data_IF_178015214741
#
_entry.id   IF_178015214741
#
_cell.length_a   1.000
_cell.length_b   1.000
_cell.length_c   1.000
_cell.angle_alpha   90.00
_cell.angle_beta   90.00
_cell.angle_gamma   90.00
#
_symmetry.space_group_name_H-M   'P 1'
#
loop_
_entity.id
_entity.type
_entity.pdbx_description
1 polymer ?
#
# COMPACT_ATOMS: atom_id res chain seq x y z
N UNK A 1 11.55 8.35 3.24
CA UNK A 1 11.09 7.33 2.82
C UNK A 1 10.35 6.80 1.37
N UNK A 2 11.58 6.92 0.29
CA UNK A 2 10.81 6.73 -1.11
C UNK A 2 12.40 5.71 -1.67
N UNK A 3 13.73 6.02 -1.41
CA UNK A 3 14.64 4.79 -1.95
C UNK A 3 14.52 3.37 -0.96
N UNK A 4 13.76 3.23 0.43
CA UNK A 4 13.55 2.29 1.15
C UNK A 4 12.66 1.32 0.16
N UNK A 5 11.21 1.94 -0.03
CA UNK A 5 10.36 1.23 -0.36
C UNK A 5 10.82 0.91 -2.37
N UNK A 6 11.38 1.88 -2.84
CA UNK A 6 11.84 1.64 -4.11
C UNK A 6 12.93 0.49 -4.13
N UNK A 7 13.93 0.24 -3.38
CA UNK A 7 14.33 -1.16 -2.90
C UNK A 7 13.95 -1.99 -3.32
N UNK A 8 12.93 -2.31 -2.15
CA UNK A 8 12.20 -3.58 -1.56
C UNK A 8 11.37 -3.98 -2.84
N UNK A 9 10.77 -3.02 -3.59
CA UNK A 9 9.92 -2.92 -4.77
C UNK A 9 11.01 -3.73 -5.77
N UNK A 10 12.06 -3.34 -6.45
CA UNK A 10 12.78 -3.63 -7.00
C UNK A 10 13.67 -5.11 -6.80
N UNK A 11 13.23 -5.34 -5.37
CA UNK A 11 14.05 -6.63 -4.88
C UNK A 11 12.92 -7.87 -5.31
N UNK A 12 11.67 -7.50 -4.50
CA UNK A 12 10.58 -8.56 -4.77
C UNK A 12 9.62 -8.73 -5.79
N UNK A 13 9.78 -7.47 -6.67
CA UNK A 13 9.41 -7.83 -8.03
C UNK A 13 10.11 -7.49 -8.95
N UNK A 14 10.98 -6.64 -9.56
CA UNK A 14 11.46 -6.57 -10.59
C UNK A 14 12.67 -7.66 -10.95
N UNK A 15 13.32 -7.91 -10.07
CA UNK A 15 14.61 -8.78 -9.99
C UNK A 15 13.81 -10.49 -10.26
N UNK A 16 12.61 -10.72 -9.49
CA UNK A 16 12.58 -12.51 -9.64
C UNK A 16 12.08 -12.78 -10.49
N UNK A 17 10.78 -11.40 -11.09
CA UNK A 17 9.74 -11.87 -12.28
C UNK A 17 10.61 -11.67 -13.47
N UNK A 18 11.64 -10.85 -13.95
CA UNK A 18 11.90 -10.67 -14.58
C UNK A 18 13.04 -12.43 -15.69
N UNK A 19 13.10 -11.97 -17.04
CA UNK A 19 13.22 -11.08 -17.88
C UNK A 19 11.85 -10.42 -18.47
N UNK A 20 11.30 -9.28 -18.53
CA UNK A 20 10.59 -8.85 -18.74
C UNK A 20 10.35 -8.72 -19.84
N UNK A 21 8.35 -8.86 -20.98
CA UNK A 21 8.33 -8.16 -22.30
C UNK A 21 8.78 -6.79 -22.93
N UNK A 22 8.10 -6.26 -21.97
CA UNK A 22 7.87 -4.56 -21.98
C UNK A 22 7.64 -3.71 -21.25
N UNK A 23 7.45 -2.58 -21.10
CA UNK A 23 6.82 -1.76 -20.28
C UNK A 23 5.65 -2.22 -19.38
N UNK A 24 4.57 -2.91 -21.04
CA UNK A 24 2.91 -3.21 -20.12
C UNK A 24 3.45 -4.23 -19.38
N UNK A 25 3.81 -5.25 -19.82
CA UNK A 25 4.13 -6.28 -18.52
C UNK A 25 4.73 -6.16 -16.84
N UNK A 26 5.69 -5.01 -17.03
CA UNK A 26 5.91 -4.64 -15.82
C UNK A 26 4.82 -3.30 -15.21
N UNK A 27 3.91 -2.82 -15.99
CA UNK A 27 2.98 -2.13 -15.45
C UNK A 27 1.81 -2.95 -14.36
N UNK A 28 1.42 -3.83 -15.60
CA UNK A 28 0.89 -5.09 -14.86
C UNK A 28 0.76 -5.35 -13.99
N UNK A 29 2.46 -5.67 -13.60
CA UNK A 29 2.41 -6.36 -12.67
C UNK A 29 3.28 -5.50 -11.13
N UNK A 30 3.18 -3.99 -11.42
CA UNK A 30 3.30 -3.14 -10.53
C UNK A 30 2.02 -2.98 -9.88
N UNK A 31 0.57 -3.20 -10.51
CA UNK A 31 -0.66 -2.67 -10.07
C UNK A 31 -0.77 -4.27 -9.23
N UNK A 32 -0.52 -5.34 -9.74
CA UNK A 32 -0.70 -6.37 -9.06
C UNK A 32 -0.05 -6.01 -7.44
N UNK A 33 1.36 -5.80 -7.54
CA UNK A 33 2.09 -6.07 -6.23
C UNK A 33 1.69 -5.14 -5.59
N UNK A 34 1.28 -3.43 -6.15
CA UNK A 34 1.05 -2.73 -5.14
C UNK A 34 -0.31 -2.83 -4.46
N UNK A 35 -1.83 -3.42 -4.92
CA UNK A 35 -2.74 -3.70 -4.74
C UNK A 35 -2.30 -4.73 -3.32
N UNK A 36 -1.32 -6.19 -3.41
CA UNK A 36 -0.94 -7.09 -2.35
C UNK A 36 -0.36 -6.34 -1.58
N UNK A 37 0.67 -5.23 -1.96
CA UNK A 37 1.06 -4.70 -0.69
C UNK A 37 0.53 -3.66 0.04
N UNK A 38 -0.21 -2.67 -0.09
CA UNK A 38 -1.51 -1.89 0.46
C UNK A 38 -2.75 -2.85 0.82
N UNK A 39 -3.15 -4.00 0.46
CA UNK A 39 -4.31 -4.54 0.76
C UNK A 39 -4.56 -5.85 1.88
N UNK A 40 -2.94 -6.51 1.49
CA UNK A 40 -2.45 -8.10 1.97
C UNK A 40 -1.44 -8.28 2.18
N UNK A 41 -0.48 -7.48 2.57
CA UNK A 41 0.74 -7.71 3.26
C UNK A 41 0.70 -6.75 4.40
N UNK A 42 0.95 -7.44 5.48
CA UNK A 42 1.46 -6.99 6.86
C UNK A 42 2.33 -6.36 7.02
N UNK A 43 2.27 -5.30 7.54
CA UNK A 43 3.79 -4.07 7.85
C UNK A 43 4.02 -4.60 9.00
N UNK A 44 5.44 -5.36 9.35
CA UNK A 44 6.15 -5.56 10.36
C UNK A 44 6.03 -4.20 11.40
N UNK A 45 6.14 -2.57 10.83
CA UNK A 45 6.44 -1.92 12.22
C UNK A 45 5.05 -1.17 11.46
N UNK A 46 3.69 -1.37 11.24
CA UNK A 46 2.58 -0.78 11.28
C UNK A 46 1.51 -1.07 11.76
N UNK A 47 1.00 -0.54 13.06
CA UNK A 47 0.27 -1.15 14.03
C UNK A 47 -1.06 -0.43 13.78
N UNK A 48 -2.10 -1.43 14.34
CA UNK A 48 -3.33 -0.91 14.43
C UNK A 48 -3.27 -0.44 15.67
N UNK A 49 -4.67 0.29 16.24
CA UNK A 49 -5.17 0.99 17.77
C UNK A 49 -5.05 -0.80 18.64
N UNK A 50 -4.52 -1.62 18.31
CA UNK A 50 -4.65 -2.76 18.99
C UNK A 50 -2.93 -3.74 19.21
N UNK A 51 -2.16 -2.78 19.09
CA UNK A 51 -0.72 -3.15 18.87
C UNK A 51 -0.98 -3.99 17.86
N UNK A 52 -1.64 -4.80 16.71
CA UNK A 52 -1.34 -5.94 16.13
C UNK A 52 -1.07 -5.16 14.47
N UNK A 53 0.09 -6.15 13.80
CA UNK A 53 0.58 -5.61 12.65
C UNK A 53 -0.17 -5.73 11.64
N UNK A 54 -0.69 -4.61 10.72
CA UNK A 54 -2.01 -4.57 9.99
C UNK A 54 -1.45 -4.27 8.72
N UNK A 55 -2.35 -4.15 7.71
CA UNK A 55 -1.57 -3.76 5.98
C UNK A 55 -1.82 -2.07 6.45
N UNK A 56 -0.87 -1.58 5.13
CA UNK A 56 -1.59 -0.25 4.90
C UNK A 56 -2.36 0.70 4.69
N UNK A 57 -3.36 -0.21 3.76
CA UNK A 57 -4.64 0.61 3.60
C UNK A 57 -5.78 0.28 4.58
N UNK A 58 -5.60 -0.52 5.46
CA UNK A 58 -6.80 -0.58 7.45
C UNK A 58 -5.87 0.40 8.11
N UNK A 59 -4.86 0.99 8.27
CA UNK A 59 -4.03 2.02 8.39
C UNK A 59 -4.57 3.28 8.35
N UNK A 60 -4.49 3.53 6.92
CA UNK A 60 -4.85 5.03 6.19
C UNK A 60 -6.37 4.89 6.49
N UNK A 61 -7.01 3.58 6.41
CA UNK A 61 -8.21 3.95 6.82
C UNK A 61 -9.37 4.16 8.39
N UNK A 62 -8.27 3.64 9.15
CA UNK A 62 -8.43 4.12 10.22
C UNK A 62 -8.24 5.58 10.47
N UNK A 63 -6.75 5.89 10.03
CA UNK A 63 -6.62 7.40 9.98
C UNK A 63 -7.44 8.16 9.83
N UNK A 64 -8.00 7.65 8.61
CA UNK A 64 -9.30 8.96 8.09
C UNK A 64 -10.31 9.08 8.62
N UNK A 65 -10.76 7.67 8.80
CA UNK A 65 -12.13 7.77 9.85
C UNK A 65 -12.33 8.46 11.06
N UNK A 66 -10.94 9.02 11.64
CA UNK A 66 -10.40 9.80 13.10
C UNK A 66 -10.09 11.40 12.76
N UNK A 67 -9.55 11.20 10.91
CA UNK A 67 -9.41 12.69 11.24
C UNK A 67 -10.09 13.20 10.26
N UNK A 68 -11.14 12.82 9.68
CA UNK A 68 -12.10 12.65 8.42
C UNK A 68 -13.03 14.59 9.55
N UNK A 69 -13.07 15.54 9.29
CA UNK A 69 -13.85 16.55 9.96
C UNK A 69 -14.84 16.20 9.30
N UNK A 70 -15.96 15.88 10.43
CA UNK A 70 -16.99 16.28 10.56
C UNK A 70 -17.63 17.41 9.63
N UNK A 71 -17.76 17.03 8.48
CA UNK A 71 -18.52 17.76 6.97
C UNK A 71 -19.96 18.09 7.95
N UNK A 72 -20.53 19.22 8.25
CA UNK A 72 -21.77 19.07 8.76
C UNK A 72 -22.67 18.89 7.32
N UNK A 73 -23.44 17.74 7.09
CA UNK A 73 -24.44 17.45 6.67
C UNK A 73 -25.12 18.47 6.67
N UNK A 74 -25.66 18.70 5.04
CA UNK A 74 -26.95 20.03 4.78
C UNK A 74 -26.86 21.48 4.63
N UNK A 75 -26.46 22.28 3.63
CA UNK A 75 -28.17 23.26 3.41
C UNK A 75 -28.24 23.26 2.21
N UNK A 76 -29.55 22.71 1.31
CA UNK A 76 -30.02 23.61 0.58
C UNK A 76 -29.78 23.43 -1.03
#
# INVERSE_FOLDING_TARGET
>A
MIESFNGLYKWELIYPQGPWAGLEDVEFATLEYVDWFNHRRRHGEILDGRRRFTTPAAHEAEFYSQTAPATPAAAQ
#
